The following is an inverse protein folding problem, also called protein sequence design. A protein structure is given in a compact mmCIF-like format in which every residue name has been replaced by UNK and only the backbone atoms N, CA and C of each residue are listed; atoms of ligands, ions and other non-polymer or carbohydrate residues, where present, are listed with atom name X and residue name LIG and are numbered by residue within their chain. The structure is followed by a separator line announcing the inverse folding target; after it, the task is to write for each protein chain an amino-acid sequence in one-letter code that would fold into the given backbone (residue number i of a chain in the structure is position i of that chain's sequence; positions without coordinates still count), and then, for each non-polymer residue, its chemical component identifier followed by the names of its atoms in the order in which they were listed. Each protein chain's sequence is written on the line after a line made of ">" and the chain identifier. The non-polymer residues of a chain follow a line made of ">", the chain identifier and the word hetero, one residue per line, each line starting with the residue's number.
data_IF_368629588964
#
_entry.id   IF_368629588964
#
_cell.length_a   1.000
_cell.length_b   1.000
_cell.length_c   1.000
_cell.angle_alpha   90.00
_cell.angle_beta   90.00
_cell.angle_gamma   90.00
#
_symmetry.space_group_name_H-M   'P 1'
#
loop_
_entity.id
_entity.type
_entity.pdbx_description
1 polymer ?
#
# COMPACT_ATOMS: atom_id res chain seq x y z
N UNK A 1 16.33 15.47 19.31
CA UNK A 1 16.06 16.13 17.60
C UNK A 1 16.47 15.01 16.57
N UNK A 2 15.39 14.23 16.37
CA UNK A 2 15.65 13.22 14.85
C UNK A 2 14.62 13.07 14.19
N UNK A 3 14.72 14.02 12.72
CA UNK A 3 13.62 14.24 12.16
C UNK A 3 12.98 12.62 11.60
N UNK A 4 12.06 11.81 11.88
CA UNK A 4 11.16 10.99 11.57
C UNK A 4 11.28 10.56 10.24
N UNK A 5 11.51 9.31 9.92
CA UNK A 5 12.24 8.74 8.61
C UNK A 5 10.97 8.99 7.74
N UNK A 6 11.14 9.78 6.45
CA UNK A 6 10.06 9.70 5.67
C UNK A 6 10.31 8.04 4.62
N UNK A 7 8.84 8.01 4.07
CA UNK A 7 9.20 6.64 3.59
C UNK A 7 9.71 6.08 2.11
N UNK A 8 10.37 7.53 1.92
CA UNK A 8 11.15 7.45 0.45
C UNK A 8 12.27 7.11 1.16
N UNK A 9 12.87 7.86 2.47
CA UNK A 9 14.12 7.36 2.70
C UNK A 9 14.37 5.86 2.92
N UNK A 10 13.45 4.83 2.81
CA UNK A 10 13.63 3.68 2.80
C UNK A 10 14.13 2.94 1.43
N UNK A 11 13.95 3.68 0.67
CA UNK A 11 14.74 2.94 -0.87
C UNK A 11 16.26 3.00 -0.57
N UNK A 12 16.66 4.45 -0.29
CA UNK A 12 17.97 4.20 -0.18
C UNK A 12 18.56 3.70 1.03
N UNK A 13 17.90 3.12 2.04
CA UNK A 13 17.96 2.43 3.33
C UNK A 13 18.32 0.82 3.02
N UNK A 14 17.62 0.39 1.81
CA UNK A 14 17.55 -0.81 1.53
C UNK A 14 18.65 -1.72 1.44
N UNK A 15 19.66 -0.84 0.79
CA UNK A 15 21.11 -2.17 0.93
C UNK A 15 21.46 -2.30 1.87
N UNK A 16 21.89 -1.31 2.92
CA UNK A 16 22.59 -1.46 4.06
C UNK A 16 21.51 -2.64 4.84
N UNK A 17 20.18 -2.28 4.94
CA UNK A 17 18.98 -3.18 5.62
C UNK A 17 19.00 -4.77 4.89
N UNK A 18 19.65 -5.21 3.65
CA UNK A 18 19.84 -6.04 3.32
C UNK A 18 21.24 -7.24 3.80
N UNK A 19 22.17 -5.71 3.90
CA UNK A 19 23.49 -6.37 4.67
C UNK A 19 23.05 -6.57 6.13
N UNK A 20 22.14 -5.95 6.55
CA UNK A 20 21.89 -6.67 8.10
C UNK A 20 22.65 -5.54 9.27
N UNK A 21 22.56 -4.20 8.18
CA UNK A 21 23.30 -2.86 8.88
C UNK A 21 22.46 -2.54 9.82
N UNK A 22 22.98 -2.11 11.23
CA UNK A 22 21.85 -2.15 12.19
C UNK A 22 21.32 -0.36 12.05
N UNK A 23 21.85 0.60 11.87
CA UNK A 23 21.65 1.82 11.41
C UNK A 23 20.70 1.75 10.15
N UNK A 24 20.86 1.05 8.94
CA UNK A 24 20.22 1.18 7.95
C UNK A 24 18.60 0.18 7.92
N UNK A 25 19.07 -1.08 8.83
CA UNK A 25 17.62 -1.59 9.28
C UNK A 25 16.65 -0.68 9.77
N UNK A 26 17.18 0.36 11.18
CA UNK A 26 15.88 0.79 11.28
C UNK A 26 15.72 2.46 10.85
N UNK A 27 16.28 2.95 10.23
CA UNK A 27 15.81 3.43 9.19
C UNK A 27 14.58 3.12 8.28
N UNK A 28 15.00 1.76 7.84
CA UNK A 28 14.45 1.41 6.77
C UNK A 28 12.53 0.69 7.32
N UNK A 29 12.90 0.17 8.74
CA UNK A 29 11.74 -0.16 9.82
C UNK A 29 11.03 1.09 9.68
N UNK A 30 11.89 2.12 10.62
CA UNK A 30 11.23 3.32 10.12
C UNK A 30 10.24 4.18 9.62
N UNK A 31 11.21 4.22 8.69
CA UNK A 31 10.43 4.45 7.25
C UNK A 31 8.93 3.60 6.63
N UNK A 32 9.14 2.42 6.78
CA UNK A 32 8.03 2.16 5.96
C UNK A 32 6.89 0.92 7.80
N UNK A 33 7.30 1.29 8.43
CA UNK A 33 6.19 0.70 9.70
C UNK A 33 4.99 1.74 9.58
N UNK A 34 4.76 3.05 9.04
CA UNK A 34 3.62 3.77 9.24
C UNK A 34 2.80 3.19 7.36
N UNK A 35 3.20 2.70 6.76
CA UNK A 35 3.45 2.50 5.21
C UNK A 35 2.47 1.14 5.60
N UNK A 36 3.19 0.16 6.48
CA UNK A 36 2.34 -1.09 6.58
C UNK A 36 1.52 -1.39 7.49
N UNK A 37 1.22 -0.28 8.82
CA UNK A 37 -0.24 -0.04 9.21
C UNK A 37 -1.12 0.57 9.05
N UNK A 38 -0.64 1.45 8.04
CA UNK A 38 -1.80 1.92 7.50
C UNK A 38 -3.12 0.74 6.55
N UNK A 39 -1.70 -0.12 6.24
CA UNK A 39 -2.49 -1.33 4.76
C UNK A 39 -2.94 -2.64 5.54
N UNK A 40 -2.25 -2.73 6.93
CA UNK A 40 -2.56 -3.64 7.70
C UNK A 40 -3.98 -3.18 8.45
N UNK A 41 -3.73 -2.09 8.63
CA UNK A 41 -5.48 -1.74 9.42
C UNK A 41 -6.43 -1.88 8.61
N UNK A 42 -5.81 -1.23 7.34
CA UNK A 42 -6.94 -1.47 6.27
C UNK A 42 -7.90 -3.04 6.02
N UNK A 43 -6.32 -3.79 5.81
CA UNK A 43 -6.77 -4.99 5.86
C UNK A 43 -7.59 -5.53 6.89
N UNK A 44 -7.39 -5.02 8.34
CA UNK A 44 -8.64 -5.53 9.28
C UNK A 44 -10.10 -4.97 9.34
N UNK A 45 -9.86 -3.84 9.04
CA UNK A 45 -11.45 -2.84 8.31
C UNK A 45 -12.02 -3.44 7.79
N UNK A 46 -11.83 -4.31 6.68
CA UNK A 46 -12.29 -4.73 5.43
C UNK A 46 -13.25 -6.31 5.43
N UNK A 47 -12.56 -6.79 7.16
CA UNK A 47 -12.99 -8.52 7.65
C UNK A 47 -14.12 -8.16 8.71
N UNK A 48 -14.69 -6.83 9.25
CA UNK A 48 -15.79 -6.68 10.24
C UNK A 48 -15.09 -7.16 11.77
N UNK A 49 -15.42 -5.69 12.41
CA UNK A 49 -14.40 -4.75 12.95
C UNK A 49 -14.17 -5.49 14.82
N UNK A 50 -12.55 -5.23 14.71
CA UNK A 50 -12.51 -5.52 16.23
C UNK A 50 -12.53 -4.17 16.86
N UNK A 51 -12.63 -4.26 18.10
CA UNK A 51 -12.87 -3.28 18.86
C UNK A 51 -11.05 -2.53 19.24
N UNK A 52 -11.38 -1.40 19.09
CA UNK A 52 -10.09 0.33 18.65
C UNK A 52 -9.19 -0.32 19.13
N UNK A 53 -9.12 -0.77 20.60
CA UNK A 53 -7.53 -1.39 21.19
C UNK A 53 -7.30 -2.37 20.26
N UNK A 54 -7.75 -3.83 20.62
CA UNK A 54 -7.54 -4.77 19.36
C UNK A 54 -7.39 -4.51 18.36
N UNK A 55 -7.55 -3.98 17.51
CA UNK A 55 -7.52 -3.28 15.92
C UNK A 55 -5.99 -2.39 16.30
N UNK A 56 -5.65 -1.99 17.11
CA UNK A 56 -4.30 -0.99 17.28
C UNK A 56 -3.08 -2.42 17.65
N UNK A 57 -4.01 -3.18 18.64
CA UNK A 57 -2.64 -4.36 19.09
C UNK A 57 -2.58 -5.46 17.96
N UNK A 58 -3.61 -5.85 17.25
CA UNK A 58 -3.82 -6.66 15.63
C UNK A 58 -2.95 -5.92 14.76
N UNK A 59 -3.06 -4.21 14.58
CA UNK A 59 -1.80 -3.45 13.78
C UNK A 59 -0.72 -3.86 13.79
N UNK A 60 -0.21 -3.86 15.17
CA UNK A 60 1.24 -4.13 15.95
C UNK A 60 1.81 -4.91 15.72
N UNK A 61 1.02 -6.52 16.23
CA UNK A 61 1.42 -7.47 15.67
C UNK A 61 1.44 -8.11 14.18
N UNK A 62 0.48 -7.80 13.63
CA UNK A 62 0.65 -7.94 12.06
C UNK A 62 1.35 -7.05 11.44
N UNK A 63 2.23 -6.12 11.48
CA UNK A 63 3.01 -5.21 11.53
C UNK A 63 4.35 -5.85 11.73
N UNK A 64 4.69 -6.35 12.86
CA UNK A 64 5.81 -7.16 12.95
C UNK A 64 5.91 -8.36 12.05
N UNK A 65 4.83 -9.32 11.90
CA UNK A 65 4.62 -10.15 11.51
C UNK A 65 5.26 -10.21 9.65
N UNK A 66 4.78 -8.65 9.15
CA UNK A 66 4.81 -8.40 7.79
C UNK A 66 6.48 -8.19 7.70
N UNK A 67 7.13 -7.37 8.82
CA UNK A 67 8.45 -7.05 8.62
C UNK A 67 9.17 -8.80 8.83
N UNK A 68 8.85 -9.75 9.34
CA UNK A 68 9.13 -10.61 9.57
C UNK A 68 9.26 -11.48 8.01
N UNK A 69 8.38 -11.43 7.61
CA UNK A 69 8.08 -12.03 6.11
C UNK A 69 9.06 -11.21 5.12
N UNK A 70 8.93 -9.59 5.93
CA UNK A 70 9.73 -9.14 4.14
C UNK A 70 11.68 -9.44 4.63
N UNK A 71 11.90 -10.28 5.67
CA UNK A 71 13.35 -10.43 6.04
C UNK A 71 13.64 -11.90 6.27
N UNK A 72 12.74 -12.30 6.00
CA UNK A 72 13.09 -13.75 5.62
C UNK A 72 13.16 -14.75 3.98
N UNK A 73 13.96 -15.52 4.45
CA UNK A 73 14.46 -16.43 3.39
C UNK A 73 15.59 -15.43 2.95
N UNK A 74 16.79 -14.89 3.45
CA UNK A 74 17.54 -13.64 3.26
C UNK A 74 16.76 -12.43 2.34
N UNK A 75 15.66 -12.05 2.98
CA UNK A 75 14.93 -11.15 2.58
C UNK A 75 14.65 -11.11 0.91
N UNK A 76 14.35 -12.43 0.37
CA UNK A 76 13.68 -12.78 -0.67
C UNK A 76 12.54 -11.90 -1.37
N UNK A 77 11.73 -11.45 -0.61
CA UNK A 77 10.86 -10.50 -0.89
C UNK A 77 10.96 -9.50 -1.29
N UNK A 78 12.16 -8.85 -0.38
CA UNK A 78 13.36 -7.35 -1.07
C UNK A 78 13.79 -7.34 -1.76
N UNK A 79 14.53 -8.52 -1.97
CA UNK A 79 15.31 -8.79 -3.10
C UNK A 79 14.80 -8.87 -4.44
N UNK A 80 13.76 -9.09 -5.11
CA UNK A 80 12.49 -9.18 -5.50
C UNK A 80 12.13 -7.79 -6.00
N UNK A 81 12.16 -6.69 -5.42
CA UNK A 81 11.81 -4.92 -5.92
C UNK A 81 12.81 -4.71 -6.64
N UNK A 82 12.13 -4.09 -7.88
CA UNK A 82 12.65 -3.93 -8.75
C UNK A 82 12.61 -2.28 -9.10
N UNK A 83 13.60 -1.09 -8.70
CA UNK A 83 13.11 0.34 -8.80
C UNK A 83 12.41 1.03 -10.29
N UNK A 84 12.88 -0.24 -11.61
CA UNK A 84 12.71 0.19 -13.11
C UNK A 84 11.29 -0.22 -13.11
N UNK A 85 10.76 -1.25 -12.44
CA UNK A 85 9.61 -2.04 -12.91
C UNK A 85 8.32 -0.92 -12.38
N UNK A 86 8.05 -0.01 -12.10
CA UNK A 86 7.43 1.47 -11.69
C UNK A 86 7.17 1.37 -10.51
N UNK A 87 7.01 0.65 -9.76
CA UNK A 87 6.40 0.73 -8.50
C UNK A 87 7.75 0.95 -7.33
N UNK A 88 7.42 2.23 -6.56
CA UNK A 88 8.05 2.82 -5.43
C UNK A 88 7.98 1.47 -4.32
N UNK A 89 9.52 1.65 -3.69
CA UNK A 89 9.29 0.76 -2.53
C UNK A 89 8.47 0.78 -1.36
N UNK A 90 8.15 1.64 -1.07
CA UNK A 90 6.88 1.84 -0.33
C UNK A 90 5.69 1.31 -0.80
N UNK A 91 5.19 1.29 -1.87
CA UNK A 91 4.18 0.71 -2.75
C UNK A 91 4.51 -0.88 -2.70
N UNK A 92 5.55 -0.97 -3.24
CA UNK A 92 5.86 -2.55 -3.65
C UNK A 92 5.83 -3.36 -1.77
N UNK A 93 6.08 -3.24 -0.99
CA UNK A 93 6.13 -3.05 0.83
C UNK A 93 4.57 -2.83 1.50
N UNK A 94 3.84 -1.80 0.69
CA UNK A 94 2.14 -2.12 1.01
C UNK A 94 1.65 -3.20 0.93
N UNK A 95 1.59 -3.46 -0.89
CA UNK A 95 1.42 -4.66 -1.10
C UNK A 95 1.41 -6.14 -1.00
N UNK A 96 2.68 -6.33 -0.17
CA UNK A 96 3.21 -7.40 0.44
C UNK A 96 2.41 -7.40 2.03
N UNK A 97 2.68 -6.37 2.70
CA UNK A 97 2.24 -6.11 3.87
C UNK A 97 0.40 -6.55 3.89
N UNK A 98 -0.04 -6.20 2.83
CA UNK A 98 -1.66 -6.62 2.93
C UNK A 98 -1.92 -7.92 2.69
N UNK A 99 -1.10 -8.42 1.56
CA UNK A 99 -0.94 -10.14 1.27
C UNK A 99 -1.15 -10.80 2.29
N UNK A 100 -0.27 -10.35 3.67
CA UNK A 100 0.62 -11.38 4.50
C UNK A 100 -0.40 -11.45 5.38
N UNK A 101 -0.97 -10.11 5.46
CA UNK A 101 -1.86 -9.97 6.49
C UNK A 101 -3.44 -10.60 6.37
N UNK A 102 -3.53 -10.60 4.91
CA UNK A 102 -4.83 -11.32 4.62
C UNK A 102 -4.60 -13.08 4.62
N UNK A 103 -2.95 -13.14 4.21
CA UNK A 103 -2.84 -14.75 4.68
C UNK A 103 -2.85 -14.95 6.07
N UNK A 104 -2.31 -14.52 6.76
CA UNK A 104 -2.37 -14.57 8.23
C UNK A 104 -3.60 -14.47 8.99
N UNK A 105 -4.67 -13.35 8.71
CA UNK A 105 -6.20 -13.39 8.78
C UNK A 105 -7.12 -14.59 8.61
N UNK A 106 -6.42 -15.59 7.23
CA UNK A 106 -7.11 -16.15 6.84
C UNK A 106 -6.93 -17.68 7.56
N UNK A 107 -5.52 -17.84 8.11
CA UNK A 107 -5.63 -19.17 8.81
C UNK A 107 -5.84 -18.85 10.37
N UNK A 108 -6.01 -17.62 10.91
CA UNK A 108 -6.71 -17.42 12.30
C UNK A 108 -8.02 -17.24 12.64
N UNK A 109 -8.48 -17.63 11.40
CA UNK A 109 -10.29 -18.00 11.09
C UNK A 109 -10.10 -19.67 11.49
N UNK A 110 -9.29 -20.45 10.96
CA UNK A 110 -9.43 -21.62 10.87
C UNK A 110 -8.97 -22.37 12.13
N UNK A 111 -8.72 -21.24 13.23
CA UNK A 111 -8.47 -21.39 14.15
C UNK A 111 -9.80 -21.20 15.26
N UNK A 112 -9.93 -22.69 16.02
CA UNK A 112 -11.54 -22.75 17.28
C UNK A 112 -11.41 -21.68 17.68
N UNK A 113 -10.28 -20.69 18.50
CA UNK A 113 -10.31 -19.79 19.49
C UNK A 113 -10.27 -18.47 19.53
N UNK A 114 -11.32 -17.71 19.33
CA UNK A 114 -10.87 -16.68 19.81
C UNK A 114 -12.38 -15.82 20.07
N UNK A 115 -13.18 -15.70 21.00
CA UNK A 115 -14.17 -14.77 21.75
C UNK A 115 -14.15 -13.13 21.44
N UNK A 116 -14.89 -12.41 21.61
CA UNK A 116 -15.42 -10.97 21.82
C UNK A 116 -15.12 -10.79 22.86
N UNK A 117 -15.10 -9.34 23.76
CA UNK A 117 -15.41 -8.17 23.18
C UNK A 117 -15.05 -6.81 23.52
N UNK A 118 -15.61 -5.65 22.88
CA UNK A 118 -15.88 -4.54 23.69
C UNK A 118 -15.21 -3.07 23.66
N UNK A 119 -15.49 -2.02 22.95
CA UNK A 119 -15.57 -0.15 23.05
C UNK A 119 -14.24 0.47 23.31
N UNK A 120 -14.53 1.47 22.79
CA UNK A 120 -13.86 2.74 23.21
C UNK A 120 -12.69 3.74 22.10
N UNK A 121 -13.58 4.48 21.24
CA UNK A 121 -12.81 5.80 21.00
C UNK A 121 -11.36 6.54 21.05
N UNK A 122 -11.70 7.54 19.43
CA UNK A 122 -10.74 8.98 19.72
C UNK A 122 -9.75 8.84 18.98
N UNK A 123 -9.33 9.85 18.67
CA UNK A 123 -8.61 10.85 17.29
C UNK A 123 -7.29 11.18 17.25
N UNK A 124 -6.79 11.58 15.82
CA UNK A 124 -6.04 12.94 15.70
C UNK A 124 -4.17 12.80 16.25
N UNK A 125 -3.60 12.77 15.13
CA UNK A 125 -2.67 13.52 14.80
C UNK A 125 -2.07 13.91 13.96
N UNK A 126 -1.56 15.49 13.22
CA UNK A 126 -1.72 16.47 12.51
C UNK A 126 -0.30 16.66 12.56
N UNK A 127 1.00 16.98 11.99
CA UNK A 127 1.83 18.24 11.94
C UNK A 127 3.02 18.07 10.54
N UNK A 128 3.24 19.20 9.75
CA UNK A 128 4.42 19.39 9.11
C UNK A 128 4.10 20.42 7.58
N UNK A 129 3.18 21.19 8.12
CA UNK A 129 2.70 21.74 7.19
C UNK A 129 2.92 23.61 6.32
N UNK A 130 3.91 23.69 6.04
CA UNK A 130 4.17 24.68 5.35
C UNK A 130 5.25 24.42 3.76
N UNK A 131 6.18 24.23 3.86
CA UNK A 131 7.27 23.40 2.75
C UNK A 131 6.80 22.47 2.21
N UNK A 132 6.06 21.62 3.53
CA UNK A 132 5.18 20.05 2.62
C UNK A 132 3.99 20.73 1.18
N UNK A 133 3.71 21.33 1.99
CA UNK A 133 2.29 21.67 2.05
C UNK A 133 2.50 22.21 0.13
N UNK A 134 3.00 23.22 -0.44
CA UNK A 134 3.49 23.60 -1.73
C UNK A 134 3.33 21.93 -2.50
N UNK A 135 4.24 21.44 -2.39
CA UNK A 135 5.14 20.19 -3.30
C UNK A 135 3.81 18.61 -2.96
N UNK A 136 2.98 19.24 -1.41
CA UNK A 136 1.95 17.99 -1.49
C UNK A 136 0.69 17.65 -2.05
N UNK A 137 0.30 19.61 -2.21
CA UNK A 137 -0.98 20.25 -3.15
C UNK A 137 -0.57 20.01 -4.15
N UNK A 138 0.68 19.78 -4.96
CA UNK A 138 0.88 19.86 -6.35
C UNK A 138 0.75 18.49 -6.29
N UNK A 139 1.34 17.71 -5.96
CA UNK A 139 0.93 16.05 -5.89
C UNK A 139 -0.02 15.70 -5.84
N UNK A 140 -0.86 16.34 -4.58
CA UNK A 140 -2.68 16.09 -4.45
C UNK A 140 -3.21 16.57 -5.49
N UNK A 141 -2.91 17.35 -6.34
CA UNK A 141 -3.56 17.75 -7.19
C UNK A 141 -3.69 17.16 -8.94
N UNK A 142 -2.57 17.03 -8.96
CA UNK A 142 -1.77 15.60 -10.01
C UNK A 142 -2.25 14.66 -9.78
N UNK A 143 -2.48 14.32 -8.66
CA UNK A 143 -3.39 12.78 -8.24
C UNK A 143 -4.58 12.93 -8.53
N UNK A 144 -5.39 13.81 -7.95
CA UNK A 144 -6.62 14.33 -8.23
C UNK A 144 -7.15 14.44 -9.71
N UNK A 145 -6.19 15.15 -10.27
CA UNK A 145 -6.66 15.24 -12.16
C UNK A 145 -6.43 13.80 -12.90
N UNK A 146 -5.44 13.16 -12.19
CA UNK A 146 -5.27 11.86 -12.80
C UNK A 146 -5.82 10.72 -12.40
N UNK A 147 -6.27 10.75 -11.33
CA UNK A 147 -7.63 10.15 -11.15
C UNK A 147 -8.92 10.25 -11.80
N UNK A 148 -9.51 11.26 -11.89
CA UNK A 148 -10.65 12.11 -12.63
C UNK A 148 -10.23 11.82 -14.20
N UNK A 149 -8.93 11.92 -14.69
CA UNK A 149 -8.96 11.37 -15.97
C UNK A 149 -9.05 9.74 -16.35
N UNK A 150 -8.80 9.28 -14.86
CA UNK A 150 -8.50 7.73 -15.54
C UNK A 150 -9.70 7.19 -15.00
N UNK A 151 -10.89 8.08 -14.38
CA UNK A 151 -12.42 7.30 -14.64
C UNK A 151 -13.18 7.62 -15.27
N UNK A 152 -12.71 9.03 -16.24
CA UNK A 152 -13.58 8.96 -17.28
C UNK A 152 -13.36 8.17 -18.39
N UNK A 153 -11.68 7.73 -18.57
CA UNK A 153 -11.67 6.93 -19.59
C UNK A 153 -11.75 5.68 -19.50
N UNK A 154 -11.47 4.83 -18.33
CA UNK A 154 -12.20 3.34 -18.23
C UNK A 154 -13.53 3.09 -18.70
N UNK A 155 -14.01 2.01 -19.24
CA UNK A 155 -14.66 1.39 -19.40
C UNK A 155 -15.80 0.87 -18.01
N UNK A 156 -16.98 0.31 -18.34
CA UNK A 156 -17.55 0.34 -16.80
C UNK A 156 -16.85 -0.89 -16.55
N UNK A 157 -16.06 -2.04 -16.65
CA UNK A 157 -15.66 -3.36 -16.33
C UNK A 157 -14.08 -2.84 -15.81
N UNK A 158 -13.70 -1.62 -16.83
CA UNK A 158 -12.34 -1.38 -15.73
C UNK A 158 -12.34 -0.56 -15.04
N UNK A 159 -13.38 0.54 -14.84
CA UNK A 159 -13.70 1.09 -13.42
C UNK A 159 -14.00 -0.11 -12.27
N UNK A 160 -14.47 -1.14 -12.66
CA UNK A 160 -15.25 -2.15 -11.43
C UNK A 160 -13.98 -2.79 -10.87
N UNK A 161 -12.83 -3.06 -12.67
CA UNK A 161 -11.37 -4.13 -11.77
C UNK A 161 -10.72 -3.05 -11.08
N UNK A 162 -10.42 -1.71 -11.34
CA UNK A 162 -9.53 -0.47 -10.77
C UNK A 162 -10.31 -0.51 -9.34
N UNK A 163 -11.19 0.03 -9.32
CA UNK A 163 -12.28 0.04 -7.93
C UNK A 163 -11.84 -1.47 -7.10
N UNK A 164 -12.19 -2.45 -7.54
CA UNK A 164 -11.60 -4.11 -7.23
C UNK A 164 -10.27 -4.05 -6.72
N UNK A 165 -9.14 -3.64 -7.54
CA UNK A 165 -8.12 -3.90 -7.23
C UNK A 165 -7.09 -2.74 -6.65
N UNK A 166 -7.47 -1.88 -6.80
CA UNK A 166 -6.71 -0.69 -6.40
C UNK A 166 -7.56 -0.07 -5.16
N UNK A 167 -9.21 0.15 -4.78
CA UNK A 167 -9.19 0.70 -4.42
C UNK A 167 -9.91 -0.26 -2.89
N UNK A 168 -10.59 -1.29 -3.64
CA UNK A 168 -10.75 -2.70 -2.64
C UNK A 168 -9.93 -3.26 -2.19
N UNK A 169 -8.40 -3.18 -2.76
CA UNK A 169 -7.56 -4.31 -2.77
C UNK A 169 -7.36 -5.70 -2.83
N UNK A 170 -8.62 -6.20 -3.56
CA UNK A 170 -8.47 -7.48 -3.84
C UNK A 170 -7.62 -8.22 -4.67
N UNK A 171 -7.24 -9.52 -3.78
CA UNK A 171 -6.48 -10.11 -4.33
C UNK A 171 -6.83 -10.71 -6.57
N UNK A 172 -6.01 -11.25 -7.08
CA UNK A 172 -6.04 -11.57 -8.58
C UNK A 172 -7.24 -12.70 -8.29
N UNK A 173 -6.98 -13.35 -7.17
CA UNK A 173 -7.93 -14.72 -6.99
C UNK A 173 -9.48 -14.26 -6.50
N UNK A 174 -9.85 -13.27 -5.83
CA UNK A 174 -11.04 -12.56 -5.27
C UNK A 174 -11.83 -12.61 -6.32
N UNK A 175 -10.52 -10.92 -6.97
CA UNK A 175 -10.96 -10.65 -8.44
C UNK A 175 -11.58 -11.32 -9.31
N UNK A 176 -10.87 -12.52 -9.61
CA UNK A 176 -11.55 -13.66 -10.49
C UNK A 176 -12.68 -14.48 -9.70
N UNK A 177 -12.65 -14.44 -8.78
CA UNK A 177 -14.32 -15.26 -8.09
C UNK A 177 -15.28 -14.30 -8.11
N UNK A 178 -14.84 -13.46 -8.23
CA UNK A 178 -16.14 -11.80 -8.06
C UNK A 178 -16.65 -11.68 -9.42
N UNK A 179 -15.85 -11.57 -10.57
CA UNK A 179 -16.24 -11.08 -11.67
C UNK A 179 -16.21 -12.17 -12.96
N UNK A 180 -16.28 -13.53 -12.38
CA UNK A 180 -16.16 -14.60 -13.04
C UNK A 180 -14.84 -14.79 -14.32
N UNK A 181 -13.64 -14.04 -14.02
CA UNK A 181 -12.83 -13.95 -14.91
C UNK A 181 -11.24 -14.73 -14.54
N UNK A 182 -10.67 -14.89 -16.38
CA UNK A 182 -9.66 -15.50 -15.54
C UNK A 182 -8.78 -14.85 -15.13
N UNK A 183 -7.76 -15.39 -14.42
CA UNK A 183 -6.69 -14.94 -13.66
C UNK A 183 -6.01 -13.54 -14.76
N UNK A 184 -5.70 -14.09 -16.19
CA UNK A 184 -5.16 -13.94 -17.33
C UNK A 184 -5.26 -12.68 -17.85
N UNK A 185 -6.92 -12.91 -17.89
CA UNK A 185 -7.76 -11.52 -18.18
C UNK A 185 -7.85 -10.32 -16.65
N UNK A 186 -7.92 -10.80 -15.68
CA UNK A 186 -7.32 -9.85 -14.38
C UNK A 186 -6.12 -8.85 -14.93
N UNK A 187 -5.11 -10.05 -15.14
CA UNK A 187 -3.77 -9.01 -15.38
C UNK A 187 -3.43 -8.41 -16.55
N UNK A 188 -4.21 -8.78 -17.83
CA UNK A 188 -4.39 -8.00 -19.21
C UNK A 188 -5.09 -6.79 -18.62
N UNK A 189 -6.11 -6.65 -17.88
CA UNK A 189 -6.99 -5.32 -17.29
C UNK A 189 -6.14 -4.89 -16.22
N UNK A 190 -5.21 -5.17 -15.71
CA UNK A 190 -4.26 -4.32 -14.97
C UNK A 190 -3.10 -3.89 -15.37
N UNK A 191 -2.59 -4.26 -16.30
CA UNK A 191 -1.56 -3.90 -17.16
C UNK A 191 -2.07 -2.75 -18.41
N UNK A 192 -3.55 -2.93 -19.06
CA UNK A 192 -4.03 -2.10 -19.79
C UNK A 192 -4.27 -0.42 -18.64
N UNK A 193 -5.15 -0.69 -17.51
CA UNK A 193 -5.19 0.32 -16.52
C UNK A 193 -4.17 1.45 -16.21
N UNK A 194 -2.58 0.68 -15.84
CA UNK A 194 -1.75 0.89 -15.50
C UNK A 194 -0.55 1.91 -17.04
N UNK A 195 -1.20 1.12 -18.27
CA UNK A 195 -0.70 1.67 -19.02
C UNK A 195 -1.58 3.17 -19.49
N UNK A 196 -2.44 3.22 -19.28
CA UNK A 196 -3.64 4.35 -19.64
C UNK A 196 -2.93 5.50 -18.63
N UNK A 197 -2.85 5.12 -17.09
CA UNK A 197 -2.57 5.73 -16.42
C UNK A 197 -1.41 6.56 -16.58
N UNK A 198 -0.05 5.50 -16.73
CA UNK A 198 0.87 6.39 -17.45
C UNK A 198 1.35 7.08 -18.70
N UNK A 199 -0.21 7.61 -19.99
CA UNK A 199 0.10 7.89 -20.43
C UNK A 199 -0.58 9.14 -20.24
N UNK A 200 -1.65 9.09 -19.13
CA UNK A 200 -2.01 10.35 -18.89
C UNK A 200 -1.38 11.33 -17.91
N UNK A 201 -0.42 10.76 -17.30
CA UNK A 201 0.31 11.39 -16.37
C UNK A 201 1.44 12.29 -17.21
N UNK A 202 1.79 12.13 -17.82
CA UNK A 202 3.11 11.98 -19.20
C UNK A 202 1.99 13.34 -19.86
N UNK A 203 0.81 13.45 -20.17
CA UNK A 203 -0.21 14.19 -20.78
C UNK A 203 -0.37 15.61 -20.10
N UNK A 204 -0.58 15.03 -18.88
CA UNK A 204 -1.01 16.26 -17.81
C UNK A 204 0.84 17.25 -16.84
N UNK A 205 1.71 16.23 -17.33
CA UNK A 205 3.06 16.47 -17.19
C UNK A 205 3.45 18.01 -18.10
N UNK A 206 3.28 17.28 -19.51
CA UNK A 206 3.00 18.03 -20.57
C UNK A 206 2.44 19.37 -20.63
N UNK A 207 0.99 19.23 -20.44
CA UNK A 207 0.21 20.72 -20.20
C UNK A 207 0.57 21.52 -19.25
N UNK A 208 1.21 21.20 -18.53
CA UNK A 208 1.59 21.79 -16.95
C UNK A 208 2.96 23.09 -17.41
N UNK A 209 3.24 22.40 -18.54
CA UNK A 209 5.25 23.08 -19.19
C UNK A 209 4.55 23.94 -19.80
N UNK A 210 3.59 23.87 -20.28
CA UNK A 210 3.02 24.70 -21.94
C UNK A 210 2.29 26.09 -21.32
N UNK A 211 2.16 25.75 -20.11
CA UNK A 211 0.88 26.54 -19.38
C UNK A 211 1.89 27.30 -18.20
N UNK A 212 2.84 27.34 -18.64
CA UNK A 212 3.84 28.23 -17.75
C UNK A 212 4.74 29.25 -18.15
#
# INVERSE_FOLDING_TARGET
>A
MSSSPRPADAARALPGALAREPGAVRVFVAALTPVIQARVARALHRRGGLAGREVRQEVRDLTQEVFVALFADDARVLRRWDGDKGLSLPNFVGLVAEREAGAILRSKRRSPFTDEPTEGAALERRSGAARSVEREVGARDLLRALLARLEEELSPLGAQIFDLVWRQQKSTEQVCAELGMSKDAVHAWRSRIMKKARALRAELERGAEVGA
#
